data_IF_761117471220
#
_entry.id   IF_761117471220
#
_cell.length_a   1.000
_cell.length_b   1.000
_cell.length_c   1.000
_cell.angle_alpha   90.00
_cell.angle_beta   90.00
_cell.angle_gamma   90.00
#
_symmetry.space_group_name_H-M   'P 1'
#
loop_
_entity.id
_entity.type
_entity.pdbx_description
1 polymer ?
#
# COMPACT_ATOMS: atom_id res chain seq x y z
N UNK A 1 -2.60 11.60 3.14
CA UNK A 1 -3.78 11.21 3.21
C UNK A 1 -3.84 9.65 3.12
N UNK A 2 -4.49 9.13 4.05
CA UNK A 2 -5.17 7.57 4.24
C UNK A 2 -4.37 7.01 5.02
N UNK A 3 -2.74 7.47 5.60
CA UNK A 3 -1.99 7.30 6.89
C UNK A 3 -2.50 7.29 8.07
N UNK A 4 -3.88 7.32 8.36
CA UNK A 4 -4.31 7.14 9.83
C UNK A 4 -3.37 7.89 10.88
N UNK A 5 -2.72 9.17 10.55
CA UNK A 5 -2.01 9.42 11.81
C UNK A 5 -2.60 9.64 12.73
N UNK A 6 -1.99 9.06 14.05
CA UNK A 6 -2.54 9.06 15.68
C UNK A 6 -2.66 10.85 15.67
N UNK A 7 -1.47 11.52 15.38
CA UNK A 7 -1.73 13.10 16.09
C UNK A 7 -2.41 14.02 15.40
N UNK A 8 -2.13 13.98 14.12
CA UNK A 8 -3.20 14.63 13.48
C UNK A 8 -4.72 14.12 13.41
N UNK A 9 -5.20 12.81 14.00
CA UNK A 9 -6.15 12.16 14.37
C UNK A 9 -6.79 13.03 15.51
N UNK A 10 -6.21 13.14 16.21
CA UNK A 10 -6.48 13.73 17.93
C UNK A 10 -6.33 15.17 17.76
N UNK A 11 -6.03 15.90 16.91
CA UNK A 11 -6.42 17.47 16.87
C UNK A 11 -7.18 17.71 16.30
N UNK A 12 -7.42 16.55 14.76
CA UNK A 12 -9.00 17.42 13.98
C UNK A 12 -10.04 16.66 15.12
N UNK A 13 -10.17 15.67 15.97
CA UNK A 13 -11.13 15.43 17.45
C UNK A 13 -11.50 16.93 17.90
N UNK A 14 -9.98 17.22 18.41
CA UNK A 14 -10.40 18.41 19.18
C UNK A 14 -10.40 19.29 18.77
N UNK A 15 -10.52 19.53 17.36
CA UNK A 15 -11.38 20.94 16.24
C UNK A 15 -12.51 20.83 15.78
N UNK A 16 -13.29 19.40 15.77
CA UNK A 16 -14.50 19.10 16.00
C UNK A 16 -15.33 19.11 16.90
N UNK A 17 -14.97 19.31 17.79
CA UNK A 17 -15.79 19.41 19.34
C UNK A 17 -15.60 21.25 19.49
N UNK A 18 -15.11 21.60 18.22
CA UNK A 18 -15.30 23.38 18.53
C UNK A 18 -16.97 23.81 17.93
N UNK A 19 -18.12 23.44 18.94
CA UNK A 19 -19.33 23.63 18.35
C UNK A 19 -19.72 24.43 19.76
N UNK A 20 -20.67 25.25 19.18
CA UNK A 20 -21.27 25.82 20.37
C UNK A 20 -21.54 27.69 19.92
N UNK A 21 -22.45 27.89 20.95
CA UNK A 21 -22.82 29.87 20.91
C UNK A 21 -21.61 30.71 20.82
N UNK A 22 -21.10 30.16 21.89
CA UNK A 22 -19.52 30.60 22.48
C UNK A 22 -18.82 31.08 21.33
N UNK A 23 -18.50 30.27 20.11
CA UNK A 23 -17.80 29.94 19.50
C UNK A 23 -18.09 31.20 17.71
N UNK A 24 -18.59 31.97 18.01
CA UNK A 24 -19.39 32.61 16.64
C UNK A 24 -18.23 32.78 15.68
N UNK A 25 -16.47 32.75 15.92
CA UNK A 25 -15.83 32.36 14.86
C UNK A 25 -15.71 30.99 14.25
N UNK A 26 -16.54 29.69 14.45
CA UNK A 26 -16.50 28.45 14.08
C UNK A 26 -17.56 28.65 13.10
N UNK A 27 -17.24 29.07 11.67
CA UNK A 27 -18.30 29.15 10.81
C UNK A 27 -18.69 27.62 10.30
N UNK A 28 -19.91 27.39 9.20
CA UNK A 28 -20.13 26.03 8.52
C UNK A 28 -18.81 25.52 7.91
N UNK A 29 -18.26 26.17 7.06
CA UNK A 29 -16.80 26.24 6.71
C UNK A 29 -15.33 25.26 6.87
N UNK A 30 -15.95 25.92 8.32
CA UNK A 30 -14.54 25.55 9.27
C UNK A 30 -15.45 23.89 9.35
N UNK A 31 -16.21 23.62 9.81
CA UNK A 31 -16.85 22.39 10.05
C UNK A 31 -16.10 21.39 8.62
N UNK A 32 -16.88 21.63 7.63
CA UNK A 32 -16.83 21.18 6.25
C UNK A 32 -15.18 21.11 6.04
N UNK A 33 -14.66 21.93 6.35
CA UNK A 33 -12.91 21.71 6.22
C UNK A 33 -12.38 20.67 6.96
N UNK A 34 -12.40 20.79 8.33
CA UNK A 34 -12.20 19.43 9.54
C UNK A 34 -12.47 18.57 9.35
N UNK A 35 -13.79 18.22 8.52
CA UNK A 35 -14.21 16.78 8.13
C UNK A 35 -13.64 16.25 6.92
N UNK A 36 -13.69 17.35 6.23
CA UNK A 36 -12.61 17.24 4.90
C UNK A 36 -11.33 16.49 4.81
N UNK A 37 -10.39 17.27 6.00
CA UNK A 37 -9.19 16.60 6.49
C UNK A 37 -9.48 14.73 7.33
N UNK A 38 -10.51 15.14 8.04
CA UNK A 38 -10.48 13.58 9.04
C UNK A 38 -11.00 12.68 7.75
N UNK A 39 -11.21 12.75 6.49
CA UNK A 39 -11.98 12.07 5.81
C UNK A 39 -10.86 11.73 4.91
N UNK A 40 -9.99 12.47 4.59
CA UNK A 40 -8.12 12.26 4.00
C UNK A 40 -7.66 11.51 4.81
N UNK A 41 -7.44 11.95 5.87
CA UNK A 41 -6.74 11.32 6.85
C UNK A 41 -6.76 9.69 6.89
N UNK A 42 -8.27 9.08 6.70
CA UNK A 42 -8.89 7.95 6.82
C UNK A 42 -9.14 7.92 5.31
N UNK A 43 -8.92 7.82 4.47
CA UNK A 43 -9.49 7.83 2.69
C UNK A 43 -9.67 6.35 2.92
N UNK A 44 -10.84 5.93 2.52
CA UNK A 44 -11.66 4.11 2.15
C UNK A 44 -10.97 3.53 3.63
N UNK A 45 -10.32 4.36 4.56
CA UNK A 45 -10.64 3.24 6.01
C UNK A 45 -8.70 3.02 6.00
N UNK A 46 -7.85 4.09 4.85
CA UNK A 46 -6.55 3.52 5.12
C UNK A 46 -6.05 2.91 3.72
N UNK A 47 -6.95 2.70 3.09
CA UNK A 47 -6.48 1.82 1.98
C UNK A 47 -6.15 2.81 0.61
N UNK A 48 -6.56 3.60 0.48
CA UNK A 48 -6.89 5.11 -0.60
C UNK A 48 -5.48 5.83 -0.18
N UNK A 49 -4.89 6.63 -1.16
CA UNK A 49 -4.14 7.84 -0.80
C UNK A 49 -4.14 8.71 -2.45
N UNK A 50 -4.21 10.10 -2.46
CA UNK A 50 -4.29 10.51 -3.61
C UNK A 50 -3.21 10.51 -4.15
N UNK A 51 -3.41 10.68 -5.58
CA UNK A 51 -1.87 10.64 -6.66
C UNK A 51 -1.88 12.00 -6.51
N UNK A 52 -0.66 12.10 -7.43
CA UNK A 52 0.23 13.27 -7.51
C UNK A 52 0.70 13.47 -9.22
N UNK A 53 0.12 12.86 -9.91
CA UNK A 53 0.12 13.03 -10.86
C UNK A 53 -0.08 14.41 -11.81
N UNK A 54 0.34 15.18 -12.98
CA UNK A 54 -0.10 16.48 -13.63
C UNK A 54 -1.72 16.33 -13.83
N UNK A 55 -2.32 15.34 -14.12
CA UNK A 55 -3.71 15.21 -14.50
C UNK A 55 -4.67 15.58 -12.70
N UNK A 56 -3.50 15.22 -11.71
CA UNK A 56 -4.49 14.88 -10.78
C UNK A 56 -4.64 16.31 -10.00
N UNK A 57 -3.59 17.25 -10.37
CA UNK A 57 -3.20 18.22 -9.46
C UNK A 57 -4.46 18.77 -9.69
N UNK A 58 -4.85 19.25 -10.83
CA UNK A 58 -6.31 20.20 -11.10
C UNK A 58 -7.34 20.03 -10.87
N UNK A 59 -7.74 18.67 -10.65
CA UNK A 59 -8.62 17.85 -9.64
C UNK A 59 -8.83 18.30 -8.06
N UNK A 60 -7.47 17.94 -7.66
CA UNK A 60 -7.35 18.39 -6.48
C UNK A 60 -7.49 20.09 -5.67
N UNK A 61 -7.12 20.74 -6.79
CA UNK A 61 -7.25 22.04 -6.87
C UNK A 61 -8.68 22.59 -7.01
N UNK A 62 -9.13 21.89 -7.76
CA UNK A 62 -10.88 22.24 -7.55
C UNK A 62 -11.37 21.67 -6.54
N UNK A 63 -10.80 20.51 -6.04
CA UNK A 63 -11.74 20.00 -4.58
C UNK A 63 -11.27 20.75 -3.64
N UNK A 64 -10.05 21.23 -3.75
CA UNK A 64 -9.83 21.45 -2.19
C UNK A 64 -9.38 23.03 -2.29
N UNK A 65 -9.91 23.99 -3.22
CA UNK A 65 -10.15 25.38 -3.46
C UNK A 65 -10.49 25.96 -2.08
N UNK A 66 -9.74 27.01 -1.62
CA UNK A 66 -9.34 27.31 -0.08
C UNK A 66 -10.46 28.30 0.37
N UNK A 67 -11.23 28.46 -0.28
CA UNK A 67 -12.09 29.55 0.46
C UNK A 67 -13.50 28.61 0.37
N UNK A 68 -14.17 28.14 1.82
CA UNK A 68 -14.99 27.66 2.50
C UNK A 68 -16.30 28.07 2.32
N UNK A 69 -17.55 27.93 2.17
CA UNK A 69 -18.59 27.97 2.42
C UNK A 69 -18.96 28.95 3.53
N UNK A 70 -20.05 29.94 4.12
CA UNK A 70 -20.40 30.49 5.55
C UNK A 70 -21.56 30.06 5.60
N UNK A 71 -22.32 29.26 4.83
CA UNK A 71 -23.85 28.45 5.60
C UNK A 71 -23.62 27.43 4.17
N UNK A 72 -24.96 26.19 4.76
CA UNK A 72 -24.98 25.11 4.16
C UNK A 72 -25.54 25.22 2.61
N UNK A 73 -25.86 26.58 2.24
CA UNK A 73 -26.66 26.80 1.15
C UNK A 73 -25.49 27.69 0.34
N UNK A 74 -24.62 28.24 0.42
CA UNK A 74 -23.74 28.89 0.22
C UNK A 74 -22.61 28.18 -0.70
N UNK A 75 -22.94 28.93 -2.23
CA UNK A 75 -22.07 28.34 -3.16
C UNK A 75 -21.28 29.64 -4.04
N UNK A 76 -21.42 30.66 -3.50
CA UNK A 76 -21.24 31.99 -4.34
C UNK A 76 -19.70 32.21 -4.74
N UNK A 77 -18.44 31.51 -3.88
CA UNK A 77 -17.08 31.34 -4.54
C UNK A 77 -16.66 30.17 -5.04
N UNK A 78 -17.62 29.31 -4.95
CA UNK A 78 -16.99 27.71 -4.52
C UNK A 78 -18.39 26.90 -4.73
N UNK A 79 -18.77 26.25 -6.08
CA UNK A 79 -19.81 24.29 -5.76
C UNK A 79 -19.28 23.78 -4.69
N UNK A 80 -20.02 23.63 -4.26
CA UNK A 80 -20.04 22.92 -2.93
C UNK A 80 -19.92 21.26 -3.52
N UNK A 81 -20.46 20.75 -4.78
CA UNK A 81 -20.30 19.61 -5.57
C UNK A 81 -18.57 19.32 -5.29
N UNK A 82 -18.26 19.90 -6.28
CA UNK A 82 -16.53 19.95 -6.36
C UNK A 82 -15.85 19.74 -5.63
N UNK A 83 -15.81 19.88 -4.39
CA UNK A 83 -15.00 19.24 -2.86
C UNK A 83 -15.05 18.00 -2.90
N UNK A 84 -16.63 17.23 -3.85
CA UNK A 84 -16.05 15.64 -4.00
C UNK A 84 -15.26 15.16 -4.87
N UNK A 85 -14.65 15.77 -5.95
CA UNK A 85 -13.88 15.43 -7.26
C UNK A 85 -12.72 14.78 -6.94
N UNK A 86 -12.22 14.89 -5.27
CA UNK A 86 -10.80 14.43 -5.11
C UNK A 86 -10.86 12.75 -5.09
N UNK A 87 -12.15 11.59 -5.08
CA UNK A 87 -12.49 11.08 -5.17
C UNK A 87 -11.82 10.31 -6.73
N UNK A 88 -11.58 11.32 -7.65
CA UNK A 88 -11.09 10.85 -9.19
C UNK A 88 -9.70 10.51 -9.06
N UNK A 89 -9.20 11.30 -8.25
CA UNK A 89 -7.86 11.22 -7.62
C UNK A 89 -7.26 10.36 -6.63
N UNK A 90 -8.24 9.34 -6.16
CA UNK A 90 -7.90 8.37 -5.02
C UNK A 90 -7.56 6.94 -5.69
N UNK A 91 -6.63 6.72 -5.56
CA UNK A 91 -5.63 5.40 -5.77
C UNK A 91 -5.56 4.65 -4.99
N UNK A 92 -5.82 3.32 -4.79
CA UNK A 92 -5.33 2.07 -3.72
C UNK A 92 -3.89 1.83 -3.61
N UNK A 93 -3.45 1.97 -2.12
CA UNK A 93 -2.15 1.72 -1.83
C UNK A 93 -1.69 0.85 -1.06
N UNK A 94 -2.63 0.32 -0.50
CA UNK A 94 -2.63 -0.49 0.70
C UNK A 94 -1.65 -2.03 0.26
N UNK A 95 -0.66 -2.90 0.80
CA UNK A 95 0.11 -4.11 0.18
C UNK A 95 -0.59 -5.13 1.93
N UNK A 96 -1.41 -5.97 1.46
CA UNK A 96 -1.53 -6.91 2.24
C UNK A 96 -1.00 -8.29 1.69
N UNK A 97 -0.27 -8.75 2.63
CA UNK A 97 0.12 -10.01 2.06
C UNK A 97 -0.54 -11.33 2.27
N UNK A 98 -0.55 -12.42 1.86
CA UNK A 98 -1.04 -13.94 2.08
C UNK A 98 -0.18 -15.19 1.93
N UNK A 99 -0.45 -15.88 2.64
CA UNK A 99 0.51 -17.15 2.27
C UNK A 99 -0.12 -18.10 1.40
N UNK A 100 0.38 -18.50 0.25
CA UNK A 100 -0.28 -19.24 -0.50
C UNK A 100 -0.70 -20.71 -0.04
N UNK A 101 -0.21 -21.36 0.93
CA UNK A 101 -0.83 -22.38 1.95
C UNK A 101 -1.90 -23.05 2.86
N UNK A 102 -1.59 -21.63 3.65
CA UNK A 102 -2.27 -20.95 4.50
C UNK A 102 -3.81 -20.43 4.55
N UNK A 103 -3.33 -19.49 3.25
CA UNK A 103 -4.81 -18.22 3.44
C UNK A 103 -4.76 -17.95 4.05
N UNK A 104 -3.66 -17.31 4.81
CA UNK A 104 -3.91 -16.55 6.18
C UNK A 104 -2.98 -15.20 6.03
N UNK A 105 -3.41 -13.76 6.72
CA UNK A 105 -2.33 -12.63 5.89
C UNK A 105 -1.17 -13.40 7.25
N UNK A 106 -0.36 -12.77 6.50
CA UNK A 106 1.40 -12.61 6.96
C UNK A 106 1.62 -11.13 6.54
N UNK A 107 2.42 -11.34 8.04
CA UNK A 107 3.51 -10.01 7.90
C UNK A 107 4.83 -10.33 7.61
N UNK A 108 5.53 -9.24 6.66
CA UNK A 108 6.54 -10.08 5.67
C UNK A 108 7.68 -8.57 5.55
N UNK A 109 8.52 -8.65 6.11
CA UNK A 109 9.48 -7.85 5.80
C UNK A 109 10.12 -7.35 3.94
N UNK A 110 10.00 -6.06 3.52
CA UNK A 110 10.25 -5.84 2.61
C UNK A 110 11.38 -4.61 2.45
N UNK A 111 12.08 -3.99 1.35
CA UNK A 111 12.59 -2.74 1.11
C UNK A 111 11.83 -2.27 -0.39
N UNK A 112 11.94 -0.66 0.11
CA UNK A 112 11.39 -0.13 -1.24
C UNK A 112 12.54 0.85 -0.94
N UNK A 113 12.47 1.64 -2.28
CA UNK A 113 13.18 2.19 -3.34
C UNK A 113 12.68 3.35 -3.82
N UNK A 114 12.89 4.22 -3.02
CA UNK A 114 11.72 5.80 -3.00
C UNK A 114 12.91 6.77 -4.06
N UNK A 115 12.49 7.57 -4.84
CA UNK A 115 13.15 8.14 -5.15
C UNK A 115 12.52 9.70 -4.38
N UNK A 116 13.15 10.56 -3.66
CA UNK A 116 12.77 11.43 -3.28
C UNK A 116 13.77 12.57 -2.93
N UNK A 117 13.37 13.80 -4.21
CA UNK A 117 14.23 14.75 -4.34
C UNK A 117 15.61 14.57 -4.82
N UNK A 118 15.16 14.02 -5.74
CA UNK A 118 16.68 13.19 -6.49
C UNK A 118 17.62 12.42 -6.12
N UNK A 119 16.91 12.40 -5.15
CA UNK A 119 17.70 10.80 -3.69
C UNK A 119 17.29 9.83 -3.67
N UNK A 120 18.11 8.77 -3.85
CA UNK A 120 17.57 7.62 -3.87
C UNK A 120 17.31 6.91 -2.13
N UNK A 121 16.52 7.03 -1.47
CA UNK A 121 15.95 6.63 -0.17
C UNK A 121 15.39 5.24 0.19
N UNK A 122 16.06 4.31 0.59
CA UNK A 122 16.02 2.92 1.04
C UNK A 122 15.18 2.64 2.28
N UNK A 123 13.65 2.34 2.39
CA UNK A 123 12.99 2.34 3.35
C UNK A 123 12.37 0.38 3.64
N UNK A 124 12.69 0.02 4.89
CA UNK A 124 12.14 -0.82 4.99
C UNK A 124 10.79 -0.94 5.43
N UNK A 125 10.22 -1.78 5.19
CA UNK A 125 8.98 -1.83 5.56
C UNK A 125 8.02 -3.44 6.02
N UNK A 126 7.16 -3.22 6.61
CA UNK A 126 6.66 -4.80 7.12
C UNK A 126 4.68 -4.56 6.99
N UNK A 127 4.67 -5.95 5.89
CA UNK A 127 2.97 -5.90 5.41
C UNK A 127 2.25 -6.10 6.95
N UNK A 128 1.16 -5.69 7.00
CA UNK A 128 0.55 -4.50 5.63
C UNK A 128 1.06 -3.68 5.77
N UNK A 129 1.23 -2.96 4.78
CA UNK A 129 2.16 -1.41 4.81
C UNK A 129 0.97 -0.36 3.74
N UNK A 130 1.24 0.61 4.02
CA UNK A 130 0.81 1.50 3.00
C UNK A 130 2.06 2.51 2.29
N UNK A 131 1.76 1.98 0.79
CA UNK A 131 2.72 2.35 0.54
C UNK A 131 3.01 3.81 -0.27
N UNK A 132 3.69 4.67 -0.92
CA UNK A 132 3.83 5.97 -1.11
C UNK A 132 3.54 6.03 -2.30
N UNK A 133 3.59 7.00 -3.25
CA UNK A 133 2.85 7.44 -4.46
C UNK A 133 3.78 6.81 -5.82
N UNK A 134 3.26 5.76 -6.54
CA UNK A 134 4.23 5.05 -7.69
C UNK A 134 5.09 5.87 -8.33
N UNK A 135 4.54 7.41 -8.52
CA UNK A 135 5.65 8.05 -9.27
C UNK A 135 7.27 8.02 -8.62
N UNK A 136 7.44 7.90 -6.85
CA UNK A 136 8.55 7.91 -6.37
C UNK A 136 9.18 6.34 -6.28
N UNK A 137 8.24 5.38 -6.51
CA UNK A 137 8.92 3.97 -6.28
C UNK A 137 9.76 3.44 -7.56
N UNK A 138 11.04 3.56 -6.79
CA UNK A 138 11.60 2.93 -8.16
C UNK A 138 11.92 1.05 -8.08
N UNK A 139 11.96 0.58 -7.17
CA UNK A 139 12.41 -0.49 -7.05
C UNK A 139 11.49 -1.03 -5.26
N UNK A 140 10.77 -2.10 -5.42
CA UNK A 140 9.99 -3.18 -4.39
C UNK A 140 10.23 -4.34 -4.06
N UNK A 141 10.80 -4.51 -3.14
CA UNK A 141 11.96 -5.68 -2.92
C UNK A 141 10.85 -6.59 -1.95
N UNK A 142 10.51 -7.63 -1.62
CA UNK A 142 9.98 -8.38 -0.09
C UNK A 142 11.07 -9.55 -0.30
N UNK A 143 11.95 -9.53 0.96
CA UNK A 143 12.43 -10.06 1.10
C UNK A 143 12.59 -10.22 2.77
N UNK A 144 12.40 -11.27 2.79
CA UNK A 144 11.94 -12.38 4.38
C UNK A 144 12.49 -13.49 4.43
N UNK A 145 13.32 -14.08 5.66
CA UNK A 145 14.37 -15.20 5.56
C UNK A 145 13.43 -16.45 5.50
N UNK A 146 11.75 -16.50 5.22
CA UNK A 146 10.72 -17.99 4.97
C UNK A 146 10.43 -17.46 4.23
N UNK A 147 10.27 -16.96 3.19
CA UNK A 147 9.17 -16.46 1.67
C UNK A 147 10.28 -16.75 0.51
N UNK A 148 9.93 -16.79 -0.65
CA UNK A 148 10.90 -16.25 -1.77
C UNK A 148 10.72 -15.77 -1.79
N UNK A 149 11.97 -14.69 -2.32
CA UNK A 149 12.04 -13.31 -2.83
C UNK A 149 10.87 -12.58 -4.12
N UNK A 150 10.64 -11.83 -3.72
CA UNK A 150 9.90 -10.95 -4.66
C UNK A 150 10.37 -9.39 -5.45
N UNK A 151 10.69 -9.15 -6.10
CA UNK A 151 11.27 -8.00 -6.92
C UNK A 151 10.65 -7.15 -8.15
N UNK A 152 9.70 -5.72 -8.15
CA UNK A 152 9.51 -5.10 -8.85
C UNK A 152 10.24 -4.05 -9.04
N UNK A 153 11.17 -3.70 -10.33
CA UNK A 153 11.75 -3.08 -10.74
C UNK A 153 11.89 -2.41 -12.32
N UNK A 154 11.14 -2.81 -12.94
CA UNK A 154 11.42 -2.72 -14.63
C UNK A 154 9.52 -1.40 -14.23
N UNK A 155 9.57 -0.78 -15.03
CA UNK A 155 8.14 0.29 -15.48
C UNK A 155 7.06 -0.86 -15.57
N UNK A 156 6.99 -1.98 -16.72
CA UNK A 156 6.01 -3.19 -16.38
C UNK A 156 5.54 -3.68 -15.33
N UNK A 157 6.63 -3.93 -14.30
CA UNK A 157 6.45 -5.01 -13.13
C UNK A 157 5.82 -3.97 -12.22
N UNK A 158 6.01 -2.45 -12.20
CA UNK A 158 5.33 -1.42 -11.33
C UNK A 158 3.88 -1.13 -11.89
N UNK A 159 3.51 -1.14 -12.94
CA UNK A 159 2.34 -0.91 -13.56
C UNK A 159 1.26 -2.01 -13.56
N UNK A 160 1.66 -3.64 -13.38
CA UNK A 160 1.38 -4.33 -12.65
C UNK A 160 0.65 -4.54 -11.27
N UNK A 161 1.59 -4.18 -10.39
CA UNK A 161 1.67 -4.01 -8.79
C UNK A 161 0.90 -2.55 -8.80
N UNK A 162 0.33 -1.82 -9.60
CA UNK A 162 -0.47 -0.98 -9.44
C UNK A 162 -2.20 -1.97 -9.77
N UNK A 163 -1.90 -2.46 -11.12
CA UNK A 163 -3.23 -3.31 -11.50
C UNK A 163 -3.61 -4.58 -10.44
N UNK A 164 -2.64 -4.54 -9.46
CA UNK A 164 -2.77 -5.33 -8.48
C UNK A 164 -3.26 -5.00 -7.36
N UNK A 165 -2.84 -4.06 -7.05
CA UNK A 165 -3.58 -3.29 -5.62
C UNK A 165 -4.79 -2.02 -6.11
N UNK A 166 -5.06 -2.30 -6.95
CA UNK A 166 -6.56 -1.35 -7.75
C UNK A 166 -7.31 -2.17 -7.44
N UNK A 167 -7.22 -3.55 -8.01
CA UNK A 167 -8.09 -4.75 -7.35
C UNK A 167 -8.23 -5.04 -5.93
N UNK A 168 -7.42 -5.74 -5.30
CA UNK A 168 -7.65 -5.88 -3.83
C UNK A 168 -6.45 -5.64 -2.47
N UNK A 169 -5.27 -5.39 -3.58
CA UNK A 169 -4.09 -5.36 -2.99
C UNK A 169 -3.80 -6.46 -2.26
N UNK A 170 -3.97 -7.63 -2.38
CA UNK A 170 -3.20 -8.74 -2.02
C UNK A 170 -2.16 -9.43 -2.49
N UNK A 171 -1.18 -9.83 -1.88
CA UNK A 171 0.01 -9.87 -2.53
C UNK A 171 0.15 -11.83 -1.64
N UNK A 172 0.20 -12.88 -3.10
CA UNK A 172 0.27 -14.19 -2.72
C UNK A 172 1.67 -14.55 -2.54
N UNK A 173 2.15 -14.42 -1.28
CA UNK A 173 3.30 -15.07 -0.82
C UNK A 173 3.71 -16.66 -0.19
N UNK A 174 4.72 -17.18 -0.95
CA UNK A 174 5.04 -18.79 -0.81
C UNK A 174 6.38 -18.86 0.35
N UNK A 175 6.03 -19.53 0.93
CA UNK A 175 6.87 -20.51 1.89
C UNK A 175 8.03 -20.82 1.39
N UNK A 176 9.59 -20.79 1.09
CA UNK A 176 10.62 -21.56 1.23
C UNK A 176 10.29 -22.81 2.13
N UNK A 177 10.15 -24.00 1.31
CA UNK A 177 10.45 -24.91 2.40
C UNK A 177 11.32 -25.32 3.18
N UNK A 178 12.58 -25.39 2.68
CA UNK A 178 13.68 -25.38 2.43
C UNK A 178 14.60 -24.30 3.72
N UNK A 179 13.84 -23.03 3.83
CA UNK A 179 14.56 -21.97 4.50
C UNK A 179 13.55 -22.36 5.66
N UNK A 180 12.49 -22.29 5.79
CA UNK A 180 11.88 -21.85 6.92
C UNK A 180 12.41 -23.86 7.61
N UNK A 181 12.71 -24.71 7.19
CA UNK A 181 13.07 -25.88 7.52
C UNK A 181 14.17 -25.48 8.75
N UNK A 182 15.39 -24.87 7.78
CA UNK A 182 16.34 -24.26 8.44
C UNK A 182 16.00 -23.41 10.01
N UNK A 183 15.34 -22.55 9.27
CA UNK A 183 15.13 -21.24 10.89
C UNK A 183 14.07 -22.17 12.11
N UNK A 184 13.62 -23.42 11.45
CA UNK A 184 12.98 -24.03 13.25
C UNK A 184 13.72 -25.20 13.46
N UNK A 185 15.16 -25.58 12.86
CA UNK A 185 16.12 -26.66 13.49
C UNK A 185 17.31 -25.68 13.28
N UNK A 186 17.66 -25.04 14.21
CA UNK A 186 19.02 -24.32 14.71
C UNK A 186 20.13 -25.91 15.01
N UNK A 187 19.76 -27.30 14.83
CA UNK A 187 20.62 -28.46 15.16
C UNK A 187 21.62 -28.62 13.68
N UNK A 188 22.81 -28.77 14.31
CA UNK A 188 23.86 -29.27 13.09
C UNK A 188 23.77 -30.72 12.36
N UNK A 189 22.71 -31.62 13.39
CA UNK A 189 22.62 -32.72 13.16
C UNK A 189 21.27 -33.49 11.98
N UNK A 190 20.57 -32.57 11.85
CA UNK A 190 19.21 -32.61 10.58
C UNK A 190 19.72 -31.70 9.51
N UNK A 191 20.85 -31.44 9.26
CA UNK A 191 21.30 -30.41 8.15
C UNK A 191 21.83 -31.45 7.05
N UNK A 192 22.66 -32.67 8.04
CA UNK A 192 23.44 -33.95 7.41
C UNK A 192 22.69 -34.52 7.28
N UNK A 193 21.50 -34.92 7.93
CA UNK A 193 20.41 -36.03 7.41
C UNK A 193 19.54 -35.04 6.19
N UNK A 194 19.02 -34.23 5.72
CA UNK A 194 18.72 -33.44 4.43
C UNK A 194 19.14 -33.10 3.35
N UNK A 195 20.86 -33.25 3.67
CA UNK A 195 21.80 -33.50 2.33
C UNK A 195 21.85 -34.91 2.18
N UNK A 196 22.11 -35.86 3.02
CA UNK A 196 22.19 -37.44 2.51
C UNK A 196 20.83 -37.82 1.60
N UNK A 197 19.69 -37.30 1.53
CA UNK A 197 18.30 -37.70 1.24
C UNK A 197 18.05 -37.19 -0.56
N UNK A 198 19.20 -36.57 -0.67
CA UNK A 198 18.46 -35.71 -1.95
C UNK A 198 19.70 -35.87 -2.97
N UNK A 199 19.79 -36.72 -3.60
CA UNK A 199 20.47 -37.00 -4.79
C UNK A 199 18.94 -36.69 -5.93
N UNK A 200 17.61 -36.43 -5.54
CA UNK A 200 17.09 -36.21 -6.52
C UNK A 200 16.65 -34.56 -6.60
N UNK A 201 17.73 -34.07 -5.54
CA UNK A 201 17.82 -32.73 -5.58
C UNK A 201 18.20 -31.52 -6.84
N UNK A 202 18.83 -32.42 -7.65
CA UNK A 202 19.58 -31.87 -9.01
C UNK A 202 17.98 -31.51 -10.14
N UNK A 203 17.61 -32.73 -10.12
CA UNK A 203 16.27 -32.81 -10.91
C UNK A 203 15.38 -31.51 -10.90
N UNK A 204 14.83 -31.24 -9.16
CA UNK A 204 14.10 -30.75 -8.70
C UNK A 204 14.89 -29.06 -8.91
N UNK A 205 16.30 -28.99 -9.16
CA UNK A 205 16.45 -27.86 -9.50
C UNK A 205 16.30 -27.66 -10.70
N UNK A 206 16.13 -28.39 -11.84
CA UNK A 206 15.82 -28.07 -12.84
C UNK A 206 14.18 -27.65 -13.26
N UNK A 207 13.32 -28.48 -12.53
CA UNK A 207 11.99 -28.41 -12.42
C UNK A 207 11.67 -27.33 -11.51
N UNK A 208 12.69 -26.98 -10.44
CA UNK A 208 12.27 -25.29 -9.82
C UNK A 208 12.99 -24.21 -10.27
N UNK A 209 13.67 -24.84 -11.48
CA UNK A 209 13.74 -23.20 -12.25
C UNK A 209 12.61 -22.77 -13.63
N UNK A 210 12.33 -24.05 -14.02
CA UNK A 210 10.95 -24.00 -14.59
C UNK A 210 9.81 -23.77 -13.77
N UNK A 211 9.12 -24.09 -12.94
CA UNK A 211 8.62 -23.61 -12.11
C UNK A 211 8.80 -22.63 -11.16
N UNK A 212 10.40 -21.63 -11.19
CA UNK A 212 10.49 -20.56 -11.05
C UNK A 212 9.79 -19.66 -12.12
N UNK A 213 10.54 -19.51 -13.08
CA UNK A 213 9.80 -19.11 -14.15
C UNK A 213 8.05 -19.08 -14.52
N UNK A 214 7.68 -20.61 -14.16
CA UNK A 214 6.37 -20.38 -14.17
C UNK A 214 5.47 -19.74 -13.15
N UNK A 215 5.86 -20.15 -11.82
CA UNK A 215 5.64 -19.48 -10.76
C UNK A 215 5.93 -18.15 -10.54
N UNK A 216 6.76 -17.48 -10.84
CA UNK A 216 7.13 -15.85 -11.01
C UNK A 216 5.79 -15.79 -11.85
N UNK A 217 5.40 -16.37 -13.09
CA UNK A 217 4.04 -16.13 -13.81
C UNK A 217 2.85 -16.44 -13.17
N UNK A 218 2.75 -17.29 -12.24
CA UNK A 218 1.57 -17.39 -11.76
C UNK A 218 1.19 -16.56 -10.65
N UNK A 219 2.17 -16.28 -10.02
CA UNK A 219 2.34 -14.97 -8.97
C UNK A 219 2.38 -13.73 -9.41
N UNK A 220 2.78 -13.62 -10.17
CA UNK A 220 2.74 -11.96 -10.97
C UNK A 220 1.68 -11.88 -12.44
N UNK A 221 1.24 -13.28 -12.54
CA UNK A 221 -0.49 -13.45 -13.73
C UNK A 221 -1.48 -13.14 -12.29
N UNK A 222 -2.70 -11.96 -12.63
CA UNK A 222 -3.72 -12.94 -12.21
C UNK A 222 -4.15 -13.89 -12.58
N UNK A 223 -4.49 -14.36 -11.56
CA UNK A 223 -5.44 -16.07 -11.54
C UNK A 223 -6.84 -15.38 -11.97
N UNK A 224 -7.05 -15.55 -13.82
CA UNK A 224 -8.44 -15.33 -14.37
C UNK A 224 -9.27 -15.87 -13.94
N UNK A 225 -9.65 -15.63 -13.07
CA UNK A 225 -11.07 -16.59 -12.44
C UNK A 225 -12.26 -14.97 -12.95
N UNK A 226 -12.51 -15.62 -14.64
CA UNK A 226 -13.52 -14.93 -15.54
C UNK A 226 -13.36 -14.85 -16.64
#
# INVERSE_FOLDING_TARGET
AGSGDLPLLNLLRALQTRVGPDRAHVTYGSHVAVSMALGLLLLGGGRYGLRNDDDAIPILLAAFYPHFPMSSNDNRFHLQIFRHLYVMVCESRLMITKDVSTHQVCSINGRLWTNDNNQIQIKTFRTPCFLPNFISIRKLEINDSNYWPIIYENDEQIQRLKQMLSRDGLFYVQKSSILSSLTLKKTSSSLVQLLSSNESSLRTWFHALQLYSGIQRIITEPINNR
#
